data_IF_774825242890
#
_entry.id   IF_774825242890
#
_cell.length_a   1.000
_cell.length_b   1.000
_cell.length_c   1.000
_cell.angle_alpha   90.00
_cell.angle_beta   90.00
_cell.angle_gamma   90.00
#
_symmetry.space_group_name_H-M   'P 1'
#
loop_
_entity.id
_entity.type
_entity.pdbx_description
1 polymer ?
#
# COMPACT_ATOMS: atom_id res chain seq x y z
N UNK A 1 31.17 -10.41 -16.53
CA UNK A 1 30.70 -9.51 -15.07
C UNK A 1 29.31 -9.59 -14.93
N UNK A 2 28.54 -10.47 -14.04
CA UNK A 2 27.50 -10.10 -13.95
C UNK A 2 27.09 -9.15 -13.24
N UNK A 3 26.18 -8.39 -14.04
CA UNK A 3 25.27 -7.23 -13.21
C UNK A 3 24.12 -8.13 -12.94
N UNK A 4 24.04 -8.43 -11.52
CA UNK A 4 22.16 -8.67 -11.17
C UNK A 4 21.72 -7.61 -10.99
N UNK A 5 21.45 -6.84 -12.03
CA UNK A 5 20.47 -5.61 -11.74
C UNK A 5 19.22 -5.90 -10.75
N UNK A 6 19.76 -5.16 -9.74
CA UNK A 6 19.41 -5.54 -8.37
C UNK A 6 18.00 -4.11 -9.07
N UNK A 7 16.58 -4.78 -9.25
CA UNK A 7 15.54 -4.28 -9.04
C UNK A 7 15.33 -3.89 -8.18
N UNK A 8 15.57 -2.02 -7.27
CA UNK A 8 15.16 -1.60 -6.20
C UNK A 8 13.46 -1.47 -6.67
N UNK A 9 13.01 -2.21 -5.85
CA UNK A 9 11.73 -2.19 -6.28
C UNK A 9 11.37 -0.84 -5.38
N UNK A 10 10.93 0.01 -5.91
CA UNK A 10 10.34 1.36 -4.86
C UNK A 10 8.82 0.65 -4.86
N UNK A 11 8.72 0.55 -3.42
CA UNK A 11 7.14 0.18 -2.96
C UNK A 11 6.95 0.71 -1.28
N UNK A 12 6.10 1.10 -1.50
CA UNK A 12 5.35 1.23 -0.20
C UNK A 12 5.02 0.07 0.45
N UNK A 13 5.37 0.45 1.92
CA UNK A 13 5.47 -0.63 2.98
C UNK A 13 4.52 -0.01 3.67
N UNK A 14 2.99 -0.75 3.92
CA UNK A 14 2.32 -0.42 4.50
C UNK A 14 2.43 -1.54 5.90
N UNK A 15 2.38 -0.86 6.97
CA UNK A 15 2.14 -2.22 8.65
C UNK A 15 0.85 -1.86 9.08
N UNK A 16 0.46 -3.45 9.33
CA UNK A 16 -0.91 -3.53 10.33
C UNK A 16 -0.31 -2.99 11.66
N UNK A 17 -1.28 -2.08 12.15
CA UNK A 17 -1.22 -2.03 13.64
C UNK A 17 -1.51 -2.77 14.45
N UNK A 18 -2.49 -4.21 14.11
CA UNK A 18 -3.39 -4.82 14.67
C UNK A 18 -2.32 -6.31 14.74
N UNK A 19 -1.63 -6.38 13.69
CA UNK A 19 -1.43 -8.02 13.83
C UNK A 19 0.46 -7.88 12.98
N UNK A 20 0.98 -6.70 12.58
CA UNK A 20 2.00 -6.29 11.93
C UNK A 20 3.12 -6.63 10.90
N UNK A 21 1.44 -7.21 10.35
CA UNK A 21 1.59 -7.52 8.86
C UNK A 21 2.17 -6.75 7.62
N UNK A 22 2.60 -7.03 7.03
CA UNK A 22 3.09 -6.16 5.45
C UNK A 22 2.27 -6.43 4.33
N UNK A 23 1.44 -7.07 4.50
CA UNK A 23 0.38 -7.41 3.32
C UNK A 23 -0.82 -6.54 3.28
N UNK A 24 -1.01 -6.19 2.61
CA UNK A 24 -2.42 -5.31 1.76
C UNK A 24 -3.47 -6.37 0.94
N UNK A 25 -4.57 -6.21 0.35
CA UNK A 25 -5.70 -6.52 -0.65
C UNK A 25 -6.52 -5.64 -0.71
N UNK A 26 -6.97 -5.28 -1.90
CA UNK A 26 -8.11 -5.24 -2.26
C UNK A 26 -8.99 -5.78 -2.35
N UNK A 27 -10.14 -5.31 -2.03
CA UNK A 27 -11.04 -6.46 -1.56
C UNK A 27 -12.39 -6.88 -3.28
N UNK A 28 -12.17 -5.89 -4.21
CA UNK A 28 -12.22 -6.33 -5.28
C UNK A 28 -11.29 -4.92 -6.46
N UNK A 29 -10.42 -5.88 -6.92
CA UNK A 29 -9.01 -5.66 -7.61
C UNK A 29 -9.89 -5.45 -9.14
N UNK A 30 -10.84 -5.43 -9.71
CA UNK A 30 -11.30 -5.76 -10.88
C UNK A 30 -12.52 -4.34 -11.28
N UNK A 31 -12.87 -4.08 -9.78
CA UNK A 31 -13.80 -2.63 -9.99
C UNK A 31 -13.11 -1.59 -8.75
N UNK A 32 -12.01 -1.53 -8.94
CA UNK A 32 -11.28 -0.41 -7.80
C UNK A 32 -12.26 1.35 -7.89
N UNK A 33 -13.19 0.69 -7.13
CA UNK A 33 -13.72 2.38 -6.89
C UNK A 33 -13.05 3.64 -5.97
N UNK A 34 -13.03 4.47 -6.03
CA UNK A 34 -12.66 5.12 -4.62
C UNK A 34 -12.56 4.51 -3.17
N UNK A 35 -13.97 4.05 -3.04
CA UNK A 35 -14.84 3.05 -2.30
C UNK A 35 -14.27 2.27 -1.92
N UNK A 36 -13.22 1.14 -2.51
CA UNK A 36 -12.60 0.06 -2.40
C UNK A 36 -11.77 -0.36 -1.09
N UNK A 37 -12.48 -0.97 -0.55
CA UNK A 37 -11.81 -1.13 1.31
C UNK A 37 -10.84 -1.95 0.95
N UNK A 38 -9.84 -1.92 1.72
CA UNK A 38 -8.34 -1.92 1.80
C UNK A 38 -7.87 -2.58 3.36
N UNK A 39 -8.25 -3.94 3.13
CA UNK A 39 -8.06 -4.72 4.32
C UNK A 39 -6.26 -5.69 4.49
N UNK A 40 -6.27 -5.62 5.77
CA UNK A 40 -4.42 -6.14 5.95
C UNK A 40 -5.19 -7.79 5.69
N UNK A 41 -4.21 -8.22 4.78
CA UNK A 41 -3.97 -9.73 4.16
C UNK A 41 -4.46 -10.87 5.23
N UNK A 42 -3.50 -10.37 6.67
CA UNK A 42 -3.62 -11.35 7.65
C UNK A 42 -4.50 -11.38 8.82
N UNK A 43 -5.25 -10.75 9.14
CA UNK A 43 -6.31 -10.57 10.59
C UNK A 43 -7.71 -9.54 9.40
N UNK A 44 -7.65 -9.10 8.08
CA UNK A 44 -8.85 -8.61 7.55
C UNK A 44 -9.31 -7.50 8.24
N UNK A 45 -8.42 -6.70 8.78
CA UNK A 45 -8.91 -5.81 9.76
C UNK A 45 -8.90 -4.35 8.47
N UNK A 46 -9.94 -3.73 8.79
CA UNK A 46 -9.78 -2.61 7.35
C UNK A 46 -8.72 -1.48 7.42
N UNK A 47 -8.06 -0.66 6.81
CA UNK A 47 -6.73 -0.10 6.72
C UNK A 47 -7.40 1.19 6.48
N UNK A 48 -8.06 1.19 5.53
CA UNK A 48 -8.91 2.77 4.52
C UNK A 48 -9.66 2.39 2.90
N UNK A 49 -9.65 3.14 2.08
CA UNK A 49 -10.04 3.30 1.07
C UNK A 49 -9.01 3.13 0.29
N UNK A 50 -9.58 2.88 -1.65
CA UNK A 50 -8.30 3.25 -2.55
C UNK A 50 -8.33 4.82 -2.69
N UNK A 51 -9.44 5.69 -2.34
CA UNK A 51 -8.95 6.77 -2.18
C UNK A 51 -8.23 7.35 -0.95
N UNK A 52 -7.80 6.76 -0.21
CA UNK A 52 -7.05 7.21 1.08
C UNK A 52 -5.33 6.90 0.37
N UNK A 53 -5.46 6.15 0.12
CA UNK A 53 -4.13 5.35 -0.69
C UNK A 53 -3.92 6.26 -1.80
N UNK A 54 -4.76 6.75 -2.94
CA UNK A 54 -4.07 7.86 -3.38
C UNK A 54 -3.81 9.29 -3.11
N UNK A 55 -4.86 9.42 -1.97
CA UNK A 55 -4.65 11.05 -0.84
C UNK A 55 -2.64 10.55 -0.39
N UNK A 56 -2.29 9.43 0.00
CA UNK A 56 -1.02 9.53 0.78
C UNK A 56 -0.14 9.67 -0.48
N UNK A 57 -0.12 8.60 -1.77
CA UNK A 57 0.47 8.51 -2.84
C UNK A 57 0.24 10.07 -3.54
N UNK A 58 -0.57 10.95 -3.27
CA UNK A 58 -0.37 12.30 -3.70
C UNK A 58 0.39 13.46 -2.61
N UNK A 59 0.00 12.87 -1.48
CA UNK A 59 0.94 13.49 -0.73
C UNK A 59 2.48 13.51 -0.60
N UNK A 60 2.91 11.76 -1.38
CA UNK A 60 4.29 11.96 -0.78
C UNK A 60 4.70 12.76 -2.02
N UNK A 61 4.29 13.09 -2.82
CA UNK A 61 5.31 14.42 -3.51
C UNK A 61 5.24 15.57 -3.29
N UNK A 62 5.05 16.13 -1.96
CA UNK A 62 5.14 16.88 -1.35
C UNK A 62 6.34 16.11 -0.64
N UNK A 63 7.22 16.82 -0.64
CA UNK A 63 8.82 16.79 -0.30
C UNK A 63 8.29 16.47 1.36
N UNK A 64 8.38 15.31 1.81
CA UNK A 64 8.62 15.10 3.61
C UNK A 64 10.31 15.77 3.98
N UNK A 65 9.71 16.54 4.22
CA UNK A 65 11.64 17.09 4.93
C UNK A 65 11.42 16.11 6.78
N UNK A 66 12.27 14.71 7.02
CA UNK A 66 12.46 13.95 7.95
C UNK A 66 13.20 15.07 8.73
#
# INVERSE_FOLDING_TARGET
MNLQQQTISSGFKIVCTDCGGLSIKATDPAHTSDDTIIECRRCSAVRGTMADLHVLAQRSSDLFEF
#
